data_IF_616681228774
#
_entry.id   IF_616681228774
#
_cell.length_a   1.000
_cell.length_b   1.000
_cell.length_c   1.000
_cell.angle_alpha   90.00
_cell.angle_beta   90.00
_cell.angle_gamma   90.00
#
_symmetry.space_group_name_H-M   'P 1'
#
loop_
_entity.id
_entity.type
_entity.pdbx_description
1 polymer ?
#
# COMPACT_ATOMS: atom_id res chain seq x y z
N UNK A 1 -25.01 44.62 -16.25
CA UNK A 1 -24.75 45.29 -15.23
C UNK A 1 -25.84 45.09 -13.68
N UNK A 2 -24.91 43.60 -13.35
CA UNK A 2 -25.09 43.79 -11.80
C UNK A 2 -23.94 43.62 -10.70
N UNK A 3 -24.55 44.58 -10.05
CA UNK A 3 -23.26 45.26 -8.99
C UNK A 3 -23.39 44.00 -7.82
N UNK A 4 -21.67 43.16 -7.41
CA UNK A 4 -21.88 42.84 -6.15
C UNK A 4 -21.48 43.26 -5.17
N UNK A 5 -22.05 44.60 -4.77
CA UNK A 5 -21.88 45.04 -3.36
C UNK A 5 -22.80 44.51 -2.71
N UNK A 6 -23.13 43.58 -2.40
CA UNK A 6 -24.12 42.77 -1.55
C UNK A 6 -24.01 41.21 -1.40
N UNK A 7 -23.01 40.92 -1.06
CA UNK A 7 -23.07 39.65 -0.88
C UNK A 7 -22.10 39.31 0.54
N UNK A 8 -22.61 39.13 1.77
CA UNK A 8 -22.28 38.86 3.10
C UNK A 8 -21.08 38.30 3.42
N UNK A 9 -20.39 37.92 4.21
CA UNK A 9 -18.59 37.78 4.32
C UNK A 9 -19.16 36.43 5.08
N UNK A 10 -20.32 35.38 4.46
CA UNK A 10 -20.68 33.81 5.50
C UNK A 10 -21.22 33.11 4.10
N UNK A 11 -21.21 33.06 2.99
CA UNK A 11 -20.84 32.03 1.95
C UNK A 11 -20.13 31.90 1.46
N UNK A 12 -18.51 31.70 2.06
CA UNK A 12 -17.28 30.78 1.72
C UNK A 12 -17.34 29.57 2.12
N UNK A 13 -18.37 28.92 3.23
CA UNK A 13 -18.38 27.93 3.35
C UNK A 13 -19.47 26.88 2.83
N UNK A 14 -18.32 25.68 2.48
CA UNK A 14 -18.81 24.13 2.01
C UNK A 14 -19.06 24.24 0.70
N UNK A 15 -18.85 23.59 -0.15
CA UNK A 15 -18.53 22.39 -1.30
C UNK A 15 -17.45 21.82 -1.13
N UNK A 16 -17.49 20.42 -0.17
CA UNK A 16 -15.94 19.89 -0.38
C UNK A 16 -16.12 18.71 -1.50
N UNK A 17 -15.75 18.96 -2.70
CA UNK A 17 -15.09 18.13 -3.40
C UNK A 17 -13.64 18.26 -4.36
N UNK A 18 -12.89 17.71 -3.90
CA UNK A 18 -11.68 17.09 -4.77
C UNK A 18 -10.97 17.83 -5.86
N UNK A 19 -10.23 18.80 -5.67
CA UNK A 19 -8.61 18.90 -6.59
C UNK A 19 -8.26 20.17 -6.49
N UNK A 20 -7.23 20.14 -6.44
CA UNK A 20 -6.37 21.71 -5.85
C UNK A 20 -6.42 22.05 -7.56
N UNK A 21 -6.73 23.44 -7.38
CA UNK A 21 -5.47 24.42 -8.04
C UNK A 21 -4.97 25.13 -6.56
N UNK A 22 -3.71 25.71 -6.31
CA UNK A 22 -3.31 26.25 -5.65
C UNK A 22 -3.18 27.90 -5.95
N UNK A 23 -4.48 28.42 -5.10
CA UNK A 23 -4.59 30.05 -5.00
C UNK A 23 -3.30 30.56 -5.05
N UNK A 24 -2.70 31.08 -5.55
CA UNK A 24 -2.12 32.45 -4.82
C UNK A 24 -2.99 33.61 -5.47
N UNK A 25 -3.34 34.02 -3.90
CA UNK A 25 -3.72 35.10 -3.54
C UNK A 25 -2.61 36.29 -3.89
N UNK A 26 -2.49 37.20 -4.64
CA UNK A 26 -2.34 38.58 -5.14
C UNK A 26 -2.62 39.63 -4.93
N UNK A 27 -3.25 39.96 -4.26
CA UNK A 27 -3.80 41.21 -3.73
C UNK A 27 -4.75 42.49 -4.57
N UNK A 28 -6.32 42.91 -4.26
CA UNK A 28 -6.99 43.07 -5.04
C UNK A 28 -7.39 42.72 -6.62
N UNK A 29 -8.07 41.97 -6.74
CA UNK A 29 -9.95 42.54 -7.74
C UNK A 29 -9.25 41.60 -8.69
N UNK A 30 -8.50 40.32 -8.95
CA UNK A 30 -8.09 39.64 -10.19
C UNK A 30 -7.90 38.00 -9.77
N UNK A 31 -8.86 36.75 -10.55
CA UNK A 31 -8.31 35.64 -11.00
C UNK A 31 -7.87 35.57 -11.88
N UNK A 32 -6.66 34.66 -12.37
CA UNK A 32 -5.99 34.27 -13.55
C UNK A 32 -5.97 32.83 -13.46
N UNK A 33 -6.11 32.57 -14.79
CA UNK A 33 -5.80 30.59 -14.73
C UNK A 33 -4.70 30.82 -16.39
N UNK A 34 -3.93 30.46 -16.34
CA UNK A 34 -3.00 29.90 -17.52
C UNK A 34 -2.99 30.96 -18.70
N UNK A 35 -2.17 32.28 -18.38
CA UNK A 35 -1.48 32.90 -19.61
C UNK A 35 -2.92 33.34 -20.64
N UNK A 36 -4.07 33.64 -20.40
CA UNK A 36 -5.11 33.89 -21.70
C UNK A 36 -6.03 34.77 -21.11
N UNK A 37 -6.18 36.20 -21.55
CA UNK A 37 -6.46 37.28 -21.52
C UNK A 37 -7.73 37.61 -22.30
N UNK A 38 -9.20 37.13 -21.63
CA UNK A 38 -10.05 36.90 -22.75
C UNK A 38 -11.25 38.29 -22.44
N UNK A 39 -10.79 39.10 -23.29
CA UNK A 39 -12.33 40.41 -23.12
C UNK A 39 -13.62 40.05 -23.79
N UNK A 40 -14.33 40.25 -23.17
CA UNK A 40 -15.84 40.06 -24.02
C UNK A 40 -16.46 40.55 -25.20
N UNK A 41 -17.23 40.25 -25.92
CA UNK A 41 -18.07 40.37 -26.87
C UNK A 41 -19.04 39.41 -27.47
N UNK A 42 -20.50 39.86 -26.80
CA UNK A 42 -21.47 40.14 -27.52
C UNK A 42 -21.63 38.92 -28.05
N UNK A 43 -23.13 37.69 -27.55
CA UNK A 43 -24.65 37.26 -28.19
C UNK A 43 -24.63 37.12 -30.02
N UNK A 44 -24.64 35.64 -30.30
CA UNK A 44 -25.84 34.95 -30.44
C UNK A 44 -25.12 34.01 -31.15
N UNK A 45 -26.78 33.07 -31.20
CA UNK A 45 -26.47 31.43 -32.36
C UNK A 45 -26.36 30.75 -31.21
N UNK A 46 -27.80 29.92 -30.17
CA UNK A 46 -27.60 28.53 -29.89
C UNK A 46 -28.41 28.12 -30.91
N UNK A 47 -28.28 27.14 -31.81
CA UNK A 47 -28.40 26.09 -32.31
C UNK A 47 -27.66 25.28 -33.40
N UNK A 48 -26.32 24.53 -33.31
CA UNK A 48 -25.67 23.69 -33.47
C UNK A 48 -24.66 23.26 -33.76
N UNK A 49 -24.68 22.07 -32.27
CA UNK A 49 -23.67 21.58 -31.70
C UNK A 49 -23.80 20.53 -31.07
N UNK A 50 -24.23 19.64 -31.36
CA UNK A 50 -24.93 18.18 -30.58
C UNK A 50 -24.46 17.17 -31.09
N UNK A 51 -23.12 17.88 -31.26
CA UNK A 51 -21.58 16.28 -31.49
C UNK A 51 -20.32 16.49 -31.18
N UNK A 52 -20.57 17.01 -29.57
CA UNK A 52 -19.22 16.96 -29.21
C UNK A 52 -18.82 16.24 -27.99
N UNK A 53 -19.77 15.02 -27.55
CA UNK A 53 -19.63 14.46 -25.88
C UNK A 53 -19.96 12.97 -26.02
N UNK A 54 -19.00 12.22 -27.30
CA UNK A 54 -18.76 10.79 -27.10
C UNK A 54 -17.24 10.55 -27.13
N UNK A 55 -16.64 11.71 -26.04
CA UNK A 55 -15.59 11.10 -25.49
C UNK A 55 -15.10 11.13 -24.34
N UNK A 56 -16.21 10.44 -23.28
CA UNK A 56 -16.00 10.19 -22.03
C UNK A 56 -15.00 8.94 -22.54
N UNK A 57 -14.10 9.14 -22.35
CA UNK A 57 -12.87 7.84 -22.35
C UNK A 57 -13.01 7.72 -20.76
N UNK A 58 -13.11 6.82 -20.41
CA UNK A 58 -12.98 6.13 -18.93
C UNK A 58 -11.64 6.65 -18.13
N UNK A 59 -11.86 7.84 -17.65
CA UNK A 59 -10.80 8.43 -16.25
C UNK A 59 -10.62 7.32 -15.51
N UNK A 60 -9.98 5.84 -15.70
CA UNK A 60 -9.58 4.95 -15.04
C UNK A 60 -8.93 5.98 -13.50
N UNK A 61 -9.47 6.15 -12.38
CA UNK A 61 -9.25 6.94 -11.56
C UNK A 61 -8.11 6.04 -10.37
N UNK A 62 -6.58 6.01 -10.82
CA UNK A 62 -5.85 5.58 -10.04
C UNK A 62 -5.58 6.36 -8.61
N UNK A 63 -6.47 5.78 -7.66
CA UNK A 63 -6.46 5.98 -6.63
C UNK A 63 -4.82 6.02 -5.95
N UNK A 64 -4.30 7.06 -5.91
CA UNK A 64 -3.12 7.13 -5.23
C UNK A 64 -3.83 6.43 -3.67
N UNK A 65 -3.19 5.94 -2.98
CA UNK A 65 -3.00 5.35 -1.73
C UNK A 65 -2.58 6.14 -0.86
N UNK A 66 -3.02 7.66 -0.47
CA UNK A 66 -2.58 8.11 0.27
C UNK A 66 -2.59 7.77 1.67
N UNK A 67 -2.11 7.03 2.28
CA UNK A 67 -2.27 6.43 3.53
C UNK A 67 -1.05 5.65 3.99
N UNK A 68 -0.73 5.66 5.09
CA UNK A 68 0.54 5.48 5.43
C UNK A 68 1.33 4.03 4.72
N UNK A 69 2.24 4.68 4.03
CA UNK A 69 2.89 3.35 3.72
C UNK A 69 3.20 2.19 4.58
N UNK A 70 2.58 1.03 4.83
CA UNK A 70 1.93 0.23 6.01
C UNK A 70 2.84 -0.92 5.40
N UNK A 71 4.05 -0.57 4.54
CA UNK A 71 5.24 -1.67 4.06
C UNK A 71 6.36 -1.31 4.79
N UNK A 72 7.36 -2.50 4.90
CA UNK A 72 8.03 -2.25 5.38
C UNK A 72 8.97 -3.84 4.88
N UNK A 73 10.64 -3.52 5.29
CA UNK A 73 11.08 -4.65 5.08
C UNK A 73 12.61 -4.82 6.18
N UNK A 74 12.76 -6.12 6.48
CA UNK A 74 13.93 -6.17 7.21
C UNK A 74 15.09 -7.26 6.80
N UNK A 75 16.15 -7.41 6.73
CA UNK A 75 17.31 -8.03 6.36
C UNK A 75 18.15 -8.46 6.81
N UNK A 76 18.68 -9.92 6.84
CA UNK A 76 20.15 -9.69 7.60
C UNK A 76 20.93 -8.85 7.12
N UNK A 77 21.87 -8.92 7.86
CA UNK A 77 23.50 -7.94 7.54
C UNK A 77 24.15 -9.70 6.86
N UNK A 78 24.09 -10.39 6.81
CA UNK A 78 25.13 -11.65 6.17
C UNK A 78 24.20 -11.24 4.81
N UNK A 79 25.10 -12.11 3.88
CA UNK A 79 25.15 -12.10 2.75
C UNK A 79 25.75 -13.37 2.03
N UNK A 80 25.10 -13.93 0.35
CA UNK A 80 25.34 -14.90 -0.13
C UNK A 80 26.49 -13.98 -1.30
N UNK A 81 27.49 -14.68 -1.67
CA UNK A 81 28.02 -14.14 -2.75
C UNK A 81 27.54 -13.95 -4.33
N UNK A 82 27.74 -13.21 -4.55
CA UNK A 82 27.49 -13.16 -6.23
C UNK A 82 27.53 -14.19 -7.18
N UNK A 83 26.85 -14.50 -7.76
CA UNK A 83 27.07 -15.60 -8.65
C UNK A 83 26.98 -17.19 -7.75
N UNK A 84 26.52 -16.86 -7.01
CA UNK A 84 25.75 -18.45 -6.17
C UNK A 84 24.31 -18.92 -6.28
N UNK A 85 24.05 -20.56 -6.56
CA UNK A 85 22.71 -20.72 -6.91
C UNK A 85 21.25 -20.02 -6.37
N UNK A 86 22.00 -19.38 -5.10
CA UNK A 86 21.02 -18.48 -4.13
C UNK A 86 20.13 -17.55 -4.74
N UNK A 87 20.61 -17.07 -5.84
CA UNK A 87 19.73 -16.00 -6.64
C UNK A 87 18.47 -16.77 -7.44
N UNK A 88 18.87 -18.18 -7.77
CA UNK A 88 18.08 -18.83 -8.73
C UNK A 88 17.13 -19.40 -7.97
N UNK A 89 17.37 -19.57 -6.91
CA UNK A 89 16.80 -20.87 -5.81
C UNK A 89 15.62 -19.53 -4.93
N UNK A 90 15.86 -18.45 -4.59
CA UNK A 90 15.32 -17.68 -4.13
C UNK A 90 14.28 -17.07 -4.99
N UNK A 91 14.24 -17.13 -6.53
CA UNK A 91 13.05 -16.44 -7.50
C UNK A 91 12.37 -17.44 -7.17
N UNK A 92 13.28 -18.81 -7.25
CA UNK A 92 12.27 -20.12 -7.48
C UNK A 92 11.28 -20.38 -6.63
N UNK A 93 11.69 -19.65 -4.94
CA UNK A 93 11.12 -19.98 -4.13
C UNK A 93 9.77 -18.85 -4.27
N UNK A 94 10.33 -17.57 -4.08
CA UNK A 94 9.26 -16.26 -4.70
C UNK A 94 7.52 -16.50 -5.01
N UNK A 95 8.52 -17.43 -6.67
CA UNK A 95 7.88 -17.90 -8.00
C UNK A 95 6.39 -18.32 -7.28
N UNK A 96 7.28 -19.81 -6.38
CA UNK A 96 6.46 -20.76 -5.66
C UNK A 96 5.20 -20.06 -4.84
N UNK A 97 5.99 -19.38 -4.12
CA UNK A 97 4.96 -18.32 -2.85
C UNK A 97 3.72 -17.55 -3.74
N UNK A 98 4.43 -17.40 -4.66
CA UNK A 98 2.98 -16.45 -5.18
C UNK A 98 2.14 -17.08 -5.87
N UNK A 99 2.31 -18.37 -6.88
CA UNK A 99 1.55 -18.99 -7.31
C UNK A 99 0.84 -20.20 -6.64
N UNK A 100 1.28 -20.99 -5.36
CA UNK A 100 0.34 -20.99 -4.55
C UNK A 100 -0.01 -20.22 -2.87
N UNK A 101 -0.21 -19.58 -3.52
CA UNK A 101 -0.92 -18.11 -2.44
C UNK A 101 -2.13 -18.55 -1.90
N UNK A 102 -2.56 -18.37 -0.51
CA UNK A 102 -3.81 -18.89 -0.17
C UNK A 102 -4.68 -18.35 -0.24
N UNK A 103 -5.75 -18.38 -0.38
CA UNK A 103 -7.12 -17.83 -0.25
C UNK A 103 -6.96 -17.25 1.17
N UNK A 104 -6.40 -17.78 2.26
CA UNK A 104 -6.58 -18.10 3.74
C UNK A 104 -5.55 -18.40 4.24
N UNK A 105 -4.99 -17.80 5.04
CA UNK A 105 -3.81 -18.27 5.92
C UNK A 105 -2.67 -18.16 5.65
N UNK A 106 -1.78 -18.99 5.69
CA UNK A 106 -0.30 -19.47 5.11
C UNK A 106 0.14 -20.18 4.17
N UNK A 107 1.13 -19.94 3.17
CA UNK A 107 1.54 -20.89 2.34
C UNK A 107 3.29 -20.70 2.75
N UNK A 108 3.76 -22.21 2.94
CA UNK A 108 4.96 -22.69 3.10
C UNK A 108 5.69 -23.68 2.05
N UNK A 109 6.95 -23.11 1.68
CA UNK A 109 7.94 -24.02 0.43
C UNK A 109 8.93 -23.98 0.95
N UNK A 110 9.60 -24.78 0.46
CA UNK A 110 11.51 -24.78 0.18
C UNK A 110 11.81 -24.87 -1.26
N UNK A 111 13.25 -24.12 -1.50
CA UNK A 111 13.60 -24.68 -2.70
C UNK A 111 15.12 -24.98 -2.48
N UNK A 112 15.74 -25.78 -3.05
CA UNK A 112 17.10 -25.96 -3.28
C UNK A 112 17.80 -26.71 -1.93
N UNK A 113 19.08 -27.17 -2.19
CA UNK A 113 19.94 -28.04 -1.15
C UNK A 113 20.66 -27.17 -0.68
N UNK A 114 20.95 -28.04 0.21
CA UNK A 114 22.07 -27.14 1.52
C UNK A 114 23.50 -27.16 0.15
N UNK A 115 24.36 -26.26 0.74
CA UNK A 115 24.00 -25.09 1.58
C UNK A 115 22.85 -23.78 1.12
N UNK A 116 21.98 -23.87 -0.29
CA UNK A 116 21.98 -23.02 -0.63
C UNK A 116 20.44 -23.11 -0.76
N UNK A 117 19.83 -23.95 0.77
CA UNK A 117 18.54 -24.01 0.50
C UNK A 117 17.99 -22.79 1.23
N UNK A 118 16.43 -23.07 0.68
CA UNK A 118 16.14 -21.79 1.22
C UNK A 118 14.42 -22.14 1.54
N UNK A 119 13.63 -20.96 2.94
CA UNK A 119 12.93 -21.97 3.25
C UNK A 119 11.70 -20.41 3.22
N UNK A 120 10.79 -20.44 2.46
CA UNK A 120 9.59 -19.25 2.58
C UNK A 120 8.72 -19.48 3.22
N UNK A 121 7.68 -18.62 4.00
CA UNK A 121 6.74 -17.93 4.20
C UNK A 121 5.82 -17.27 3.86
N UNK A 122 4.76 -17.75 2.97
CA UNK A 122 3.74 -16.54 2.77
C UNK A 122 2.51 -16.65 3.63
N UNK A 123 2.50 -15.40 4.67
CA UNK A 123 1.11 -15.42 5.32
C UNK A 123 0.23 -14.10 4.46
N UNK A 124 -0.47 -14.50 4.02
CA UNK A 124 -2.22 -13.50 3.53
C UNK A 124 -3.14 -13.12 4.55
N UNK A 125 -3.40 -12.17 4.68
CA UNK A 125 -4.57 -11.41 5.45
C UNK A 125 -5.80 -12.47 5.46
N UNK A 126 -6.61 -13.17 6.09
CA UNK A 126 -7.46 -13.54 6.34
C UNK A 126 -8.74 -13.10 5.27
N UNK A 127 -9.24 -12.41 5.02
CA UNK A 127 -10.17 -11.83 4.24
C UNK A 127 -10.40 -11.48 2.46
N UNK A 128 -9.17 -12.15 1.92
CA UNK A 128 -8.51 -11.60 0.80
C UNK A 128 -9.01 -12.60 0.31
N UNK A 129 -9.08 -12.40 -1.04
CA UNK A 129 -9.32 -13.65 -2.21
C UNK A 129 -8.35 -13.82 -2.34
N UNK A 130 -7.84 -15.52 -3.35
CA UNK A 130 -7.01 -15.88 -3.15
C UNK A 130 -5.74 -15.17 -4.32
N UNK A 131 -6.81 -14.35 -5.42
CA UNK A 131 -6.24 -13.13 -6.49
C UNK A 131 -5.54 -12.17 -6.07
N UNK A 132 -6.10 -11.51 -4.69
CA UNK A 132 -5.60 -10.60 -4.01
C UNK A 132 -4.10 -10.44 -3.18
N UNK A 133 -4.13 -12.22 -2.59
CA UNK A 133 -3.42 -12.70 -1.96
C UNK A 133 -1.96 -12.97 -2.96
N UNK A 134 -2.35 -13.43 -3.89
CA UNK A 134 -0.97 -13.87 -4.62
C UNK A 134 -0.53 -12.20 -5.48
N UNK A 135 -1.76 -11.16 -5.89
CA UNK A 135 -0.94 -10.10 -6.04
C UNK A 135 -0.22 -9.46 -4.86
N UNK A 136 -0.34 -9.88 -3.78
CA UNK A 136 0.43 -9.41 -2.66
C UNK A 136 2.02 -9.97 -2.85
N UNK A 137 1.91 -11.38 -2.75
CA UNK A 137 2.92 -11.98 -2.59
C UNK A 137 4.04 -11.51 -3.81
N UNK A 138 2.96 -11.44 -4.87
CA UNK A 138 4.18 -10.54 -6.02
C UNK A 138 4.23 -9.50 -6.07
N UNK A 139 3.99 -8.47 -5.13
CA UNK A 139 4.67 -6.76 -4.66
C UNK A 139 5.40 -7.24 -3.61
N UNK A 140 5.14 -8.18 -2.49
CA UNK A 140 6.22 -8.81 -1.49
C UNK A 140 7.61 -9.64 -2.15
N UNK A 141 7.39 -10.47 -2.79
CA UNK A 141 8.50 -10.75 -3.92
C UNK A 141 9.55 -9.81 -4.25
N UNK A 142 8.54 -8.87 -4.70
CA UNK A 142 9.67 -7.56 -5.59
C UNK A 142 10.82 -6.70 -4.78
N UNK A 143 9.57 -6.41 -3.80
CA UNK A 143 10.63 -6.12 -2.59
C UNK A 143 11.10 -6.67 -2.21
N UNK A 144 11.40 -7.82 -1.74
CA UNK A 144 12.27 -8.98 -1.09
C UNK A 144 13.33 -8.63 -2.05
N UNK A 145 13.59 -9.02 -3.51
CA UNK A 145 14.91 -8.63 -4.43
C UNK A 145 15.22 -7.46 -4.45
N UNK A 146 14.31 -6.29 -4.32
CA UNK A 146 14.72 -5.20 -4.38
C UNK A 146 15.82 -4.12 -2.65
N UNK A 147 15.05 -4.85 -1.98
CA UNK A 147 15.16 -4.33 -0.54
C UNK A 147 16.41 -4.71 0.20
N UNK A 148 15.95 -6.66 0.06
CA UNK A 148 17.09 -7.42 0.79
C UNK A 148 18.04 -8.37 -0.19
N UNK A 149 19.00 -7.23 -0.81
CA UNK A 149 19.99 -7.84 -2.34
C UNK A 149 20.93 -8.96 -1.50
N UNK A 150 20.79 -10.13 -1.91
CA UNK A 150 21.63 -11.59 -1.30
C UNK A 150 21.30 -11.72 0.04
N UNK A 151 20.75 -10.83 1.04
CA UNK A 151 20.62 -11.12 2.18
C UNK A 151 20.04 -12.79 2.63
N UNK A 152 20.80 -13.45 3.32
CA UNK A 152 20.69 -14.57 3.96
C UNK A 152 19.41 -14.92 4.41
N UNK A 153 18.67 -13.87 4.75
CA UNK A 153 16.96 -13.73 5.21
C UNK A 153 16.67 -12.42 5.29
N UNK A 154 15.00 -12.71 5.03
CA UNK A 154 14.41 -10.98 4.30
C UNK A 154 13.14 -11.34 4.82
N UNK A 155 13.08 -9.98 5.78
CA UNK A 155 11.27 -10.68 5.20
C UNK A 155 10.74 -8.96 5.44
N UNK A 156 9.56 -9.13 4.37
CA UNK A 156 8.56 -8.07 4.32
C UNK A 156 7.37 -8.14 4.54
N UNK A 157 6.83 -6.83 4.49
CA UNK A 157 5.44 -6.57 5.42
C UNK A 157 4.94 -5.85 4.15
N UNK A 158 3.14 -5.80 3.97
CA UNK A 158 2.70 -5.11 3.04
C UNK A 158 1.28 -5.19 3.72
N UNK A 159 0.37 -4.37 3.71
CA UNK A 159 -1.13 -4.25 4.26
C UNK A 159 -1.75 -5.50 3.79
N UNK A 160 -2.15 -6.40 3.26
CA UNK A 160 -2.46 -7.30 2.82
C UNK A 160 -1.61 -9.16 3.02
N UNK A 161 -0.04 -8.77 3.11
CA UNK A 161 0.25 -9.68 3.27
C UNK A 161 1.57 -9.32 3.64
N UNK A 162 2.27 -10.92 4.38
CA UNK A 162 4.00 -10.81 4.94
C UNK A 162 4.67 -12.20 4.20
N UNK A 163 5.78 -11.91 4.11
CA UNK A 163 6.75 -12.75 2.85
C UNK A 163 8.35 -12.52 3.52
N UNK A 164 8.63 -13.96 4.45
CA UNK A 164 9.91 -14.46 4.85
C UNK A 164 10.27 -15.36 4.10
N UNK A 165 11.61 -14.85 3.60
CA UNK A 165 12.60 -16.25 3.22
C UNK A 165 13.79 -16.38 4.26
N UNK A 166 14.27 -17.43 4.30
CA UNK A 166 15.55 -17.64 5.35
C UNK A 166 16.45 -18.88 4.86
N UNK A 167 17.61 -19.10 5.20
CA UNK A 167 18.56 -20.39 4.71
C UNK A 167 18.20 -21.28 6.04
N UNK A 168 17.66 -20.77 7.20
CA UNK A 168 17.12 -21.39 8.06
C UNK A 168 16.13 -22.13 8.03
N UNK A 169 15.46 -22.96 8.35
CA UNK A 169 14.31 -23.32 8.83
C UNK A 169 13.64 -22.71 9.36
N UNK A 170 12.62 -22.12 9.03
CA UNK A 170 11.31 -21.31 9.62
C UNK A 170 10.05 -21.94 9.96
N UNK A 171 9.95 -23.41 9.79
CA UNK A 171 8.46 -23.97 9.85
C UNK A 171 8.09 -24.85 11.31
N UNK A 172 7.03 -24.34 11.98
CA UNK A 172 7.17 -24.25 13.65
C UNK A 172 8.30 -23.48 14.45
N UNK A 173 9.02 -23.00 14.44
CA UNK A 173 9.61 -22.15 14.96
C UNK A 173 9.56 -21.09 15.33
N UNK A 174 9.30 -20.55 16.61
CA UNK A 174 8.64 -19.46 16.90
C UNK A 174 10.08 -18.42 17.18
N UNK A 175 10.01 -17.47 16.51
CA UNK A 175 10.85 -15.91 16.13
C UNK A 175 10.84 -15.34 16.90
N UNK A 176 10.91 -14.81 18.32
CA UNK A 176 10.53 -13.40 19.30
C UNK A 176 11.47 -12.09 18.98
N UNK A 177 12.27 -12.83 17.43
CA UNK A 177 12.89 -11.35 17.18
C UNK A 177 12.51 -10.65 16.23
N UNK A 178 10.96 -11.36 15.16
CA UNK A 178 10.48 -11.22 14.51
C UNK A 178 9.17 -10.45 14.83
N UNK A 179 9.72 -9.23 15.77
CA UNK A 179 8.66 -8.59 15.82
C UNK A 179 8.63 -7.05 15.35
N UNK A 180 7.45 -6.81 14.28
CA UNK A 180 7.58 -5.11 14.01
C UNK A 180 6.85 -4.34 15.26
N UNK A 181 6.97 -3.18 15.03
CA UNK A 181 6.34 -2.48 16.20
C UNK A 181 6.68 -1.03 15.46
N UNK A 182 5.28 -0.52 15.10
CA UNK A 182 5.15 0.18 14.26
C UNK A 182 4.91 1.16 15.62
N UNK A 183 5.52 2.70 15.99
CA UNK A 183 4.97 3.44 17.50
C UNK A 183 4.44 4.52 16.10
N UNK A 184 3.22 4.53 16.56
CA UNK A 184 2.21 6.06 16.25
C UNK A 184 2.85 7.28 17.23
N UNK A 185 3.06 8.12 16.37
CA UNK A 185 3.46 9.44 17.46
C UNK A 185 2.46 9.84 18.43
N UNK A 186 1.52 9.53 18.03
CA UNK A 186 -0.05 9.78 19.18
C UNK A 186 -0.13 8.83 20.18
N UNK A 187 -0.08 9.01 21.33
CA UNK A 187 -0.47 8.01 22.54
C UNK A 187 -1.70 7.94 22.45
N UNK A 188 -2.32 6.56 22.04
CA UNK A 188 -3.82 6.22 22.59
C UNK A 188 -4.33 6.10 24.00
N UNK A 189 -5.57 6.73 23.94
CA UNK A 189 -6.29 6.72 25.43
C UNK A 189 -6.12 5.74 25.93
N UNK A 190 -6.34 5.55 27.15
CA UNK A 190 -6.29 4.48 28.14
C UNK A 190 -6.59 3.33 27.98
N UNK A 191 -8.32 4.00 28.21
CA UNK A 191 -9.23 3.14 27.92
C UNK A 191 -9.37 1.96 26.68
N UNK A 192 -8.37 2.35 25.50
CA UNK A 192 -8.42 2.10 23.84
C UNK A 192 -7.08 0.99 24.49
N UNK A 193 -6.07 1.64 24.90
CA UNK A 193 -5.07 0.57 25.50
C UNK A 193 -5.10 -0.23 26.08
N UNK A 194 -6.01 -0.29 27.31
CA UNK A 194 -6.62 -1.38 27.70
C UNK A 194 -7.76 -2.58 26.98
N UNK A 195 -8.31 -1.94 26.19
CA UNK A 195 -9.10 -2.98 25.00
C UNK A 195 -7.76 -4.09 24.38
N UNK A 196 -7.44 -3.40 23.92
CA UNK A 196 -6.28 -3.57 22.97
C UNK A 196 -5.42 -4.60 23.63
N UNK A 197 -5.33 -4.88 24.90
CA UNK A 197 -4.35 -5.77 25.69
C UNK A 197 -5.45 -6.87 25.97
N UNK A 198 -6.19 -6.63 26.08
CA UNK A 198 -7.64 -7.76 26.25
C UNK A 198 -7.75 -8.05 25.12
N UNK A 199 -8.06 -7.52 23.91
CA UNK A 199 -7.97 -8.42 22.85
C UNK A 199 -6.47 -9.59 22.79
N UNK A 200 -5.70 -8.78 22.20
CA UNK A 200 -4.66 -9.43 22.50
C UNK A 200 -4.19 -10.85 22.98
N UNK A 201 -4.82 -10.84 24.52
CA UNK A 201 -5.24 -11.68 24.98
C UNK A 201 -6.42 -12.73 24.99
N UNK A 202 -7.18 -12.75 24.52
CA UNK A 202 -7.98 -13.17 24.00
C UNK A 202 -7.62 -13.94 22.41
N UNK A 203 -7.24 -13.33 21.76
CA UNK A 203 -6.19 -13.64 20.34
C UNK A 203 -5.18 -15.22 20.45
N UNK A 204 -4.29 -14.77 21.59
CA UNK A 204 -3.68 -15.75 22.33
C UNK A 204 -3.77 -17.10 22.74
N UNK A 205 -5.01 -16.49 23.59
CA UNK A 205 -5.65 -17.96 24.13
C UNK A 205 -6.17 -18.85 23.07
N UNK A 206 -7.10 -18.01 21.90
CA UNK A 206 -7.74 -19.07 20.65
C UNK A 206 -6.24 -19.92 20.16
N UNK A 207 -5.43 -18.82 19.69
CA UNK A 207 -4.64 -19.46 19.10
C UNK A 207 -3.71 -20.94 19.76
N UNK A 208 -4.04 -20.57 21.06
CA UNK A 208 -3.30 -21.73 21.67
C UNK A 208 -4.29 -23.05 21.75
N UNK A 209 -5.82 -22.95 21.33
CA UNK A 209 -6.48 -23.96 21.62
C UNK A 209 -6.84 -24.78 20.13
N UNK A 210 -6.40 -24.05 19.05
CA UNK A 210 -6.04 -24.67 17.76
C UNK A 210 -5.08 -25.32 17.91
N UNK A 211 -3.73 -25.90 18.38
CA UNK A 211 -2.93 -26.59 17.95
C UNK A 211 -3.34 -27.98 18.62
#
# INVERSE_FOLDING_TARGET
>A
MLDCSIIPLHQCLTVPLLHYPIFTLTGHDQCSIRGEVWGGRNHLGIHQQLLLFSSFTTAKFIASPSGLTDAGYTCSTDNFTTNSPFTTNLNSLLASLQAKAPSTGLYKDSVGQNPYQLYGVLQCRGDLSSKDCASCAKNGAREALQSCTNSTWGNVWLQTCSLHYSTENLFGVLDRNATMITFDQVPDAEDVSLKGLELMDKLASSALTSL
#
